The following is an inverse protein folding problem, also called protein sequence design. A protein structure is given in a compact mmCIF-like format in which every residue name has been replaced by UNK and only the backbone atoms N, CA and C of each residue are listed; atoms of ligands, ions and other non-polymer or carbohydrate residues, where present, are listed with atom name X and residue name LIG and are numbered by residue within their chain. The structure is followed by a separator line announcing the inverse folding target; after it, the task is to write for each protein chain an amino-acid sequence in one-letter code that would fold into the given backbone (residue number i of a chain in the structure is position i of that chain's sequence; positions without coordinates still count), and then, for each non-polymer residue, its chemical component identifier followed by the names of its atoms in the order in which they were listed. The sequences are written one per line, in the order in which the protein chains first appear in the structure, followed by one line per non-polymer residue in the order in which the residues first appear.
data_IF_364785740716
#
_entry.id   IF_364785740716
#
_cell.length_a   1.000
_cell.length_b   1.000
_cell.length_c   1.000
_cell.angle_alpha   90.00
_cell.angle_beta   90.00
_cell.angle_gamma   90.00
#
_symmetry.space_group_name_H-M   'P 1'
#
loop_
_entity.id
_entity.type
_entity.pdbx_description
1 polymer ?
#
# COMPACT_ATOMS: atom_id res chain seq x y z
N UNK A 1 19.77 -11.71 11.99
CA UNK A 1 18.95 -12.47 10.74
C UNK A 1 17.38 -12.57 10.62
N UNK A 2 16.79 -11.54 10.67
CA UNK A 2 15.71 -11.80 10.56
C UNK A 2 14.81 -12.45 9.35
N UNK A 3 14.59 -13.84 10.08
CA UNK A 3 13.82 -14.40 8.86
C UNK A 3 12.37 -13.69 8.08
N UNK A 4 12.35 -13.00 7.86
CA UNK A 4 11.40 -12.21 6.86
C UNK A 4 10.87 -13.73 6.25
N UNK A 5 9.56 -14.02 6.57
CA UNK A 5 8.71 -14.88 6.06
C UNK A 5 8.00 -14.26 5.09
N UNK A 6 7.60 -14.73 3.66
CA UNK A 6 7.21 -14.07 2.57
C UNK A 6 5.74 -14.19 3.13
N UNK A 7 4.85 -12.91 2.47
CA UNK A 7 3.54 -12.70 2.37
C UNK A 7 2.49 -13.29 1.57
N UNK A 8 2.66 -14.80 1.81
CA UNK A 8 2.17 -15.42 0.64
C UNK A 8 0.98 -14.98 0.04
N UNK A 9 -0.37 -14.90 0.68
CA UNK A 9 -1.81 -14.30 0.50
C UNK A 9 -1.32 -13.12 -0.18
N UNK A 10 -0.60 -11.88 -0.06
CA UNK A 10 -0.52 -10.94 -0.89
C UNK A 10 0.08 -10.91 -1.90
N UNK A 11 1.29 -12.12 -2.29
CA UNK A 11 1.84 -12.27 -3.46
C UNK A 11 1.03 -13.45 -4.46
N UNK A 12 -0.31 -14.02 -3.35
CA UNK A 12 -0.97 -14.95 -4.70
C UNK A 12 -1.93 -14.09 -5.25
N UNK A 13 -2.66 -12.76 -4.44
CA UNK A 13 -3.29 -12.03 -4.93
C UNK A 13 -3.04 -11.25 -6.17
N UNK A 14 -1.48 -10.52 -5.67
CA UNK A 14 -0.62 -9.69 -6.73
C UNK A 14 -0.36 -10.05 -7.65
N UNK A 15 -0.35 -11.73 -7.87
CA UNK A 15 0.07 -12.59 -9.24
C UNK A 15 -1.08 -12.41 -9.58
N UNK A 16 -2.44 -13.07 -9.02
CA UNK A 16 -3.77 -13.04 -9.66
C UNK A 16 -4.05 -11.80 -10.75
N UNK A 17 -4.48 -10.62 -9.45
CA UNK A 17 -4.53 -9.36 -10.12
C UNK A 17 -3.47 -9.40 -11.63
N UNK A 18 -2.37 -9.73 -11.24
CA UNK A 18 -1.15 -8.88 -12.60
C UNK A 18 -1.65 -9.92 -13.62
N UNK A 19 -1.78 -11.31 -13.35
CA UNK A 19 -2.18 -12.08 -14.21
C UNK A 19 -3.44 -11.75 -15.39
N UNK A 20 -4.58 -10.94 -14.93
CA UNK A 20 -5.78 -10.47 -15.17
C UNK A 20 -5.53 -9.22 -15.85
N UNK A 21 -4.54 -8.50 -15.25
CA UNK A 21 -4.00 -7.41 -16.12
C UNK A 21 -3.26 -7.67 -17.64
N UNK A 22 -2.36 -8.70 -17.44
CA UNK A 22 -1.72 -9.26 -18.90
C UNK A 22 -2.66 -9.86 -19.71
N UNK A 23 -3.70 -10.55 -18.82
CA UNK A 23 -4.29 -10.85 -19.98
C UNK A 23 -5.41 -10.67 -20.52
N UNK A 24 -5.82 -9.29 -20.00
CA UNK A 24 -7.02 -7.84 -20.46
C UNK A 24 -6.03 -7.51 -21.48
N UNK A 25 -4.45 -7.00 -21.21
CA UNK A 25 -3.98 -6.41 -22.72
C UNK A 25 -3.95 -7.07 -23.24
N UNK A 26 -3.20 -8.62 -23.82
CA UNK A 26 -2.94 -9.63 -24.36
C UNK A 26 -4.21 -9.97 -25.47
N UNK A 27 -5.77 -9.68 -24.91
CA UNK A 27 -7.27 -10.01 -25.16
C UNK A 27 -7.81 -8.81 -25.87
N UNK A 28 -7.14 -7.30 -25.41
CA UNK A 28 -7.66 -6.32 -26.53
C UNK A 28 -7.21 -6.47 -27.83
N UNK A 29 -9.00 -6.98 -28.47
CA UNK A 29 -8.80 -6.76 -29.86
C UNK A 29 -8.21 -5.45 -30.26
N UNK A 30 -7.72 -5.71 -31.77
CA UNK A 30 -6.95 -4.05 -32.22
C UNK A 30 -8.03 -3.60 -32.35
N UNK A 31 -8.42 -2.76 -32.31
CA UNK A 31 -9.54 -1.24 -32.01
C UNK A 31 -9.23 -0.69 -33.55
N UNK A 32 -10.25 -0.29 -34.10
CA UNK A 32 -10.12 0.44 -35.33
C UNK A 32 -9.37 1.35 -35.47
N UNK A 33 -8.68 1.62 -36.13
CA UNK A 33 -7.57 3.20 -36.05
C UNK A 33 -7.96 4.46 -35.80
N UNK A 34 -9.37 4.24 -35.64
CA UNK A 34 -10.42 6.15 -34.98
C UNK A 34 -10.80 5.33 -33.58
N UNK A 35 -10.49 4.30 -33.40
CA UNK A 35 -11.14 4.10 -31.53
C UNK A 35 -9.69 4.06 -30.72
N UNK A 36 -8.56 4.04 -31.18
CA UNK A 36 -7.20 4.01 -30.47
C UNK A 36 -6.84 5.24 -29.76
N UNK A 37 -7.34 6.47 -30.29
CA UNK A 37 -6.81 8.03 -29.17
C UNK A 37 -8.23 8.15 -28.49
N UNK A 38 -9.78 7.62 -28.53
CA UNK A 38 -10.73 7.86 -27.28
C UNK A 38 -10.46 6.71 -26.41
N UNK A 39 -10.20 5.29 -26.62
CA UNK A 39 -9.94 4.24 -25.58
C UNK A 39 -8.24 5.18 -24.51
N UNK A 40 -7.03 5.59 -25.17
CA UNK A 40 -6.30 5.85 -24.88
C UNK A 40 -6.91 7.34 -23.95
N UNK A 41 -7.61 7.91 -24.55
CA UNK A 41 -7.85 8.91 -23.22
C UNK A 41 -8.46 8.53 -22.49
N UNK A 42 -9.75 7.12 -22.66
CA UNK A 42 -10.40 7.06 -21.48
C UNK A 42 -10.06 5.94 -20.62
N UNK A 43 -8.50 5.81 -21.02
CA UNK A 43 -7.89 5.04 -20.24
C UNK A 43 -6.80 6.03 -19.01
N UNK A 44 -6.69 6.93 -19.44
CA UNK A 44 -6.30 8.07 -18.96
C UNK A 44 -6.71 8.49 -17.62
N UNK A 45 -8.46 8.71 -18.25
CA UNK A 45 -9.46 9.69 -17.36
C UNK A 45 -9.94 8.19 -16.46
N UNK A 46 -9.76 6.87 -16.90
CA UNK A 46 -10.13 6.01 -15.82
C UNK A 46 -8.68 5.85 -14.07
N UNK A 47 -7.76 6.40 -14.99
CA UNK A 47 -6.45 5.97 -14.20
C UNK A 47 -6.67 7.33 -13.01
N UNK A 48 -6.60 8.69 -13.49
CA UNK A 48 -7.50 9.42 -12.17
C UNK A 48 -8.62 9.41 -11.43
N UNK A 49 -9.50 8.90 -12.29
CA UNK A 49 -10.91 8.62 -11.66
C UNK A 49 -10.68 7.70 -10.41
N UNK A 50 -9.89 6.70 -10.67
CA UNK A 50 -10.04 5.77 -9.87
C UNK A 50 -8.83 6.15 -8.30
N UNK A 51 -7.70 7.00 -8.97
CA UNK A 51 -7.21 7.63 -8.01
C UNK A 51 -7.59 8.19 -7.09
N UNK A 52 -8.92 9.28 -7.54
CA UNK A 52 -9.98 9.91 -7.11
C UNK A 52 -10.77 9.22 -5.86
N UNK A 53 -11.43 7.94 -6.78
CA UNK A 53 -12.36 6.63 -5.93
C UNK A 53 -11.61 5.98 -4.76
N UNK A 54 -10.25 6.10 -4.94
CA UNK A 54 -10.14 5.31 -3.53
C UNK A 54 -9.27 6.49 -2.63
N UNK A 55 -8.99 7.73 -2.91
CA UNK A 55 -9.22 8.82 -1.63
C UNK A 55 -10.20 8.66 -0.96
N UNK A 56 -11.35 8.75 -2.11
CA UNK A 56 -12.89 9.06 -1.19
C UNK A 56 -13.27 7.81 -0.62
N UNK A 57 -12.88 6.69 -0.80
CA UNK A 57 -13.61 5.37 -0.30
C UNK A 57 -12.52 5.14 0.93
N UNK A 58 -11.09 5.61 1.20
CA UNK A 58 -9.95 5.21 2.08
C UNK A 58 -10.38 5.83 2.69
N UNK A 59 -10.41 7.59 2.88
CA UNK A 59 -10.53 8.78 3.65
C UNK A 59 -11.55 9.08 3.95
N UNK A 60 -13.10 9.62 2.93
CA UNK A 60 -14.08 9.78 3.53
C UNK A 60 -14.87 8.87 4.22
N UNK A 61 -14.97 7.08 3.41
CA UNK A 61 -15.60 6.56 4.07
C UNK A 61 -14.62 5.61 4.81
N UNK A 62 -13.54 5.69 4.94
CA UNK A 62 -12.60 4.84 5.87
C UNK A 62 -13.07 3.19 5.60
N UNK A 63 -13.41 2.77 4.53
CA UNK A 63 -13.96 1.89 4.69
C UNK A 63 -12.15 0.63 4.72
N UNK A 64 -12.15 -0.39 5.34
CA UNK A 64 -11.54 -1.68 5.66
C UNK A 64 -11.10 -1.83 4.00
N UNK A 65 -9.88 -2.95 4.12
CA UNK A 65 -9.39 -3.43 2.86
C UNK A 65 -9.88 -4.28 2.34
N UNK A 66 -10.59 -5.83 3.02
CA UNK A 66 -12.33 -6.41 2.37
C UNK A 66 -12.71 -5.50 1.65
N UNK A 67 -13.43 -4.57 2.31
CA UNK A 67 -14.33 -3.61 1.39
C UNK A 67 -13.83 -3.00 -0.03
N UNK A 68 -12.82 -2.31 0.36
CA UNK A 68 -12.05 -1.95 -0.71
C UNK A 68 -11.64 -2.50 -1.61
N UNK A 69 -11.30 -3.81 -1.62
CA UNK A 69 -11.11 -4.95 -2.52
C UNK A 69 -12.05 -5.13 -3.16
N UNK A 70 -13.17 -5.93 -2.70
CA UNK A 70 -14.26 -6.96 -3.25
C UNK A 70 -15.30 -6.21 -3.35
N UNK A 71 -15.67 -4.94 -2.77
CA UNK A 71 -16.80 -4.52 -3.01
C UNK A 71 -16.82 -3.48 -3.86
N UNK A 72 -15.68 -2.55 -4.61
CA UNK A 72 -14.92 -1.77 -5.16
C UNK A 72 -14.40 -2.26 -6.61
N UNK A 73 -13.15 -2.89 -6.44
CA UNK A 73 -11.87 -3.18 -7.36
C UNK A 73 -12.58 -4.36 -8.15
N UNK A 74 -13.38 -5.91 -7.50
CA UNK A 74 -13.12 -7.17 -7.80
C UNK A 74 -14.41 -6.86 -9.10
N UNK A 75 -15.35 -6.62 -8.12
CA UNK A 75 -16.95 -6.04 -9.68
C UNK A 75 -16.05 -5.28 -10.68
N UNK A 76 -15.28 -4.23 -10.67
CA UNK A 76 -15.24 -3.48 -11.45
C UNK A 76 -14.27 -4.27 -12.76
N UNK A 77 -13.45 -4.74 -12.49
CA UNK A 77 -12.64 -5.82 -13.16
C UNK A 77 -13.36 -6.38 -13.43
N UNK A 78 -14.14 -7.59 -13.41
CA UNK A 78 -15.12 -8.31 -14.02
C UNK A 78 -16.31 -7.58 -14.96
N UNK A 79 -16.35 -6.62 -14.54
CA UNK A 79 -17.14 -5.51 -15.60
C UNK A 79 -16.36 -5.69 -16.68
N UNK A 80 -15.26 -4.68 -16.34
CA UNK A 80 -14.36 -4.96 -17.89
C UNK A 80 -14.62 -5.86 -18.57
N UNK A 81 -14.14 -7.17 -18.08
CA UNK A 81 -14.14 -8.43 -19.09
C UNK A 81 -15.47 -8.52 -19.74
N UNK A 82 -16.31 -8.02 -18.92
CA UNK A 82 -18.22 -8.52 -19.40
C UNK A 82 -18.37 -7.26 -20.80
N UNK A 83 -18.19 -6.43 -20.98
CA UNK A 83 -17.83 -5.67 -22.03
C UNK A 83 -16.50 -6.24 -22.89
N UNK A 84 -16.07 -6.52 -22.95
CA UNK A 84 -14.96 -6.84 -23.62
C UNK A 84 -15.36 -7.69 -25.44
N UNK A 85 -16.47 -9.04 -25.05
CA UNK A 85 -16.87 -9.45 -26.72
C UNK A 85 -17.72 -8.57 -26.96
N UNK A 86 -18.32 -7.16 -26.69
CA UNK A 86 -18.97 -6.45 -27.03
C UNK A 86 -18.83 -6.05 -28.24
N UNK A 87 -19.26 -5.23 -29.19
CA UNK A 87 -19.20 -4.29 -30.46
C UNK A 87 -18.91 -3.13 -29.94
N UNK A 88 -18.09 -2.22 -30.67
CA UNK A 88 -17.76 -1.02 -30.67
C UNK A 88 -18.53 -0.53 -30.17
N UNK A 89 -19.07 0.87 -29.68
CA UNK A 89 -18.13 1.31 -29.00
C UNK A 89 -17.74 0.85 -27.11
N UNK A 90 -18.44 -0.22 -26.91
CA UNK A 90 -18.78 -0.72 -25.52
C UNK A 90 -17.70 -1.48 -25.25
N UNK A 91 -16.74 -2.08 -25.52
CA UNK A 91 -15.56 -2.89 -25.70
C UNK A 91 -14.59 -2.13 -25.56
N UNK A 92 -14.53 -0.75 -25.75
CA UNK A 92 -13.64 0.33 -25.42
C UNK A 92 -14.26 0.93 -24.33
N UNK A 93 -15.16 1.07 -23.69
CA UNK A 93 -15.80 1.29 -22.49
C UNK A 93 -15.20 0.45 -21.35
N UNK A 94 -15.33 -1.07 -21.64
CA UNK A 94 -14.71 -2.24 -21.08
C UNK A 94 -13.03 -2.02 -20.57
N UNK A 95 -12.62 -1.79 -21.63
CA UNK A 95 -11.23 -1.54 -21.49
C UNK A 95 -10.90 -0.02 -20.23
N UNK A 96 -11.55 0.82 -20.60
CA UNK A 96 -11.64 1.76 -19.48
C UNK A 96 -12.28 1.53 -18.18
N UNK A 97 -13.27 0.71 -17.89
CA UNK A 97 -13.99 -0.03 -16.58
C UNK A 97 -12.44 -0.56 -16.53
N UNK A 98 -12.42 -1.95 -16.97
CA UNK A 98 -10.74 -2.55 -16.20
C UNK A 98 -10.21 -1.82 -15.77
N UNK A 99 -9.18 -0.79 -16.30
CA UNK A 99 -8.05 0.04 -16.12
C UNK A 99 -8.50 1.07 -15.02
N UNK A 100 -9.98 1.23 -14.78
CA UNK A 100 -10.12 1.72 -12.88
C UNK A 100 -10.17 0.73 -12.27
N UNK A 101 -10.96 -0.33 -12.26
CA UNK A 101 -11.13 -1.88 -11.36
C UNK A 101 -9.68 -1.73 -11.01
N UNK A 102 -8.60 -1.98 -11.60
CA UNK A 102 -7.27 -2.10 -12.13
C UNK A 102 -6.29 -1.48 -11.04
N UNK A 103 -6.16 0.18 -11.75
CA UNK A 103 -5.88 1.27 -11.07
C UNK A 103 -6.11 1.34 -9.64
N UNK A 104 -7.58 1.24 -9.35
CA UNK A 104 -8.28 1.42 -7.97
C UNK A 104 -7.03 0.30 -6.98
N UNK A 105 -7.21 -1.16 -7.32
CA UNK A 105 -6.91 -2.14 -6.99
C UNK A 105 -5.13 -2.35 -6.66
N UNK A 106 -4.56 -1.76 -7.43
CA UNK A 106 -2.80 -1.33 -7.48
C UNK A 106 -2.83 -0.24 -6.21
N UNK A 107 -3.00 1.05 -6.12
CA UNK A 107 -3.09 1.65 -4.96
C UNK A 107 -3.78 1.12 -3.63
N UNK A 108 -5.10 0.27 -3.50
CA UNK A 108 -4.98 -0.59 -2.92
C UNK A 108 -3.63 -1.73 -1.80
N UNK A 109 -3.14 -2.07 -3.06
CA UNK A 109 -1.91 -2.59 -2.83
C UNK A 109 -0.70 -2.18 -2.37
N UNK A 110 -0.60 -0.71 -2.84
CA UNK A 110 0.23 -0.14 -2.18
C UNK A 110 0.52 0.31 -0.70
N UNK A 111 -0.93 1.05 -0.26
CA UNK A 111 -1.45 0.60 1.56
C UNK A 111 -1.35 -0.48 1.83
N UNK A 112 -1.33 -1.80 1.67
CA UNK A 112 -1.51 -2.62 2.18
C UNK A 112 0.16 -3.15 2.61
N UNK A 113 0.87 -2.90 1.53
CA UNK A 113 1.94 -2.75 1.53
C UNK A 113 2.78 -2.34 3.01
N UNK A 114 2.29 -1.04 2.65
CA UNK A 114 2.97 -0.05 3.76
C UNK A 114 2.83 -0.68 5.05
N UNK A 115 1.28 -0.81 5.03
CA UNK A 115 0.55 -1.25 6.90
C UNK A 115 1.32 -2.56 6.97
N UNK A 116 1.79 -3.92 6.15
CA UNK A 116 1.76 -4.75 6.04
C UNK A 116 3.56 -4.92 6.98
N UNK A 117 4.64 -3.60 5.97
CA UNK A 117 5.73 -3.52 6.82
C UNK A 117 5.59 -2.87 7.99
N UNK A 118 4.72 -2.08 8.57
CA UNK A 118 4.56 -1.37 9.61
C UNK A 118 4.62 -2.70 10.96
N UNK A 119 3.19 -3.55 10.70
CA UNK A 119 2.82 -4.63 11.47
C UNK A 119 3.53 -5.40 11.81
N UNK A 120 4.21 -5.97 10.76
CA UNK A 120 5.04 -7.34 10.52
C UNK A 120 6.61 -6.84 11.41
N UNK A 121 6.67 -5.55 11.37
CA UNK A 121 8.30 -5.02 11.53
C UNK A 121 9.23 -5.94 10.67
N UNK A 122 8.69 -5.46 9.32
CA UNK A 122 9.46 -6.29 8.10
C UNK A 122 9.98 -4.87 7.50
N UNK A 123 11.10 -5.08 6.63
CA UNK A 123 11.81 -4.03 6.03
C UNK A 123 10.76 -3.68 4.74
N UNK A 124 10.15 -2.75 4.40
CA UNK A 124 9.23 -1.86 3.28
C UNK A 124 9.68 -2.30 2.07
N UNK A 125 11.08 -2.21 1.79
CA UNK A 125 11.54 -2.61 0.59
C UNK A 125 11.43 -3.82 0.46
N UNK A 126 11.56 -4.76 1.34
CA UNK A 126 11.26 -6.50 1.25
C UNK A 126 10.02 -6.87 0.66
N UNK A 127 8.82 -6.25 1.48
CA UNK A 127 7.44 -6.90 1.03
C UNK A 127 7.15 -5.68 -0.46
N UNK A 128 7.36 -4.64 -0.50
CA UNK A 128 7.10 -3.84 -2.00
C UNK A 128 7.92 -4.89 -3.06
N UNK A 129 9.19 -5.25 -2.60
CA UNK A 129 10.11 -6.11 -3.67
C UNK A 129 8.95 -7.43 -4.31
N UNK A 130 8.73 -8.34 -3.30
CA UNK A 130 7.53 -9.33 -3.68
C UNK A 130 6.38 -9.32 -4.05
N UNK A 131 5.94 -8.45 -3.73
CA UNK A 131 4.56 -7.74 -4.01
C UNK A 131 4.85 -7.02 -6.23
N UNK A 132 5.31 -6.31 -5.77
CA UNK A 132 6.08 -5.70 -7.28
C UNK A 132 6.54 -6.97 -8.25
N UNK A 133 6.82 -8.02 -7.80
CA UNK A 133 7.65 -8.69 -8.76
C UNK A 133 6.78 -9.73 -8.94
N UNK A 134 5.52 -10.45 -8.02
CA UNK A 134 4.46 -10.90 -8.10
C UNK A 134 3.18 -10.58 -8.98
N UNK A 135 2.99 -8.91 -8.85
CA UNK A 135 2.53 -8.56 -10.30
C UNK A 135 3.20 -8.53 -11.56
N UNK A 136 4.53 -8.20 -11.52
CA UNK A 136 5.32 -8.39 -13.10
C UNK A 136 5.35 -9.88 -13.51
N UNK A 137 5.73 -10.79 -12.61
CA UNK A 137 5.18 -12.40 -12.98
C UNK A 137 4.04 -12.69 -13.77
N UNK A 138 2.77 -12.21 -13.02
CA UNK A 138 1.50 -12.38 -13.23
C UNK A 138 1.09 -11.78 -14.41
N UNK A 139 1.64 -10.34 -14.73
CA UNK A 139 1.28 -9.61 -16.09
C UNK A 139 1.93 -10.68 -17.48
N UNK A 140 3.12 -11.12 -17.10
CA UNK A 140 3.91 -11.86 -18.04
C UNK A 140 3.05 -12.99 -18.15
N UNK A 141 2.61 -13.79 -17.52
CA UNK A 141 2.18 -14.58 -17.58
C UNK A 141 0.60 -14.83 -18.11
N UNK A 142 0.20 -13.29 -17.73
CA UNK A 142 -1.18 -13.31 -18.41
C UNK A 142 -1.06 -12.51 -19.71
N UNK A 143 0.04 -12.25 -20.56
CA UNK A 143 0.12 -11.50 -21.74
C UNK A 143 0.06 -12.91 -22.42
N UNK A 144 1.37 -13.85 -22.42
CA UNK A 144 1.49 -15.13 -23.07
C UNK A 144 0.52 -15.93 -22.83
N UNK A 145 -0.20 -16.34 -22.22
CA UNK A 145 -1.38 -16.96 -22.20
C UNK A 145 -2.50 -16.59 -22.86
N UNK A 146 -2.65 -14.97 -22.89
CA UNK A 146 -4.04 -14.37 -23.75
C UNK A 146 -3.08 -14.38 -25.56
N UNK A 147 -1.51 -14.03 -25.62
CA UNK A 147 -1.30 -13.80 -27.19
C UNK A 147 -1.00 -15.60 -27.71
N UNK A 148 -0.90 -16.63 -27.01
CA UNK A 148 -1.24 -18.11 -26.85
C UNK A 148 -2.51 -18.34 -27.17
N UNK A 149 -3.01 -18.11 -26.50
CA UNK A 149 -5.10 -18.55 -26.63
C UNK A 149 -5.79 -17.62 -27.57
N UNK A 150 -4.95 -16.83 -27.95
CA UNK A 150 -5.94 -15.98 -29.86
C UNK A 150 -5.90 -16.92 -30.38
N UNK A 151 -4.64 -17.69 -30.94
CA UNK A 151 -4.42 -18.75 -31.59
C UNK A 151 -5.52 -19.82 -31.80
N UNK A 152 -6.49 -19.93 -30.46
CA UNK A 152 -6.96 -20.94 -30.11
C UNK A 152 -9.21 -20.38 -30.76
N UNK A 153 -8.81 -19.05 -30.90
CA UNK A 153 -10.25 -18.58 -30.93
C UNK A 153 -10.84 -18.26 -31.98
N UNK A 154 -11.00 -19.44 -32.32
CA UNK A 154 -11.46 -19.80 -33.80
C UNK A 154 -12.69 -20.26 -33.59
N UNK A 155 -13.66 -19.09 -34.03
CA UNK A 155 -15.18 -19.32 -33.67
C UNK A 155 -16.08 -18.28 -33.37
N UNK A 156 -17.16 -18.16 -34.26
CA UNK A 156 -18.08 -17.12 -33.57
C UNK A 156 -18.77 -17.14 -31.76
N UNK A 157 -18.32 -15.84 -31.41
CA UNK A 157 -18.28 -16.69 -29.65
C UNK A 157 -17.16 -16.86 -28.70
N UNK A 158 -16.32 -17.22 -28.86
CA UNK A 158 -15.14 -17.59 -28.46
C UNK A 158 -14.21 -16.38 -27.79
N UNK A 159 -14.45 -15.26 -27.60
CA UNK A 159 -14.08 -14.22 -27.68
C UNK A 159 -14.77 -14.28 -26.41
N UNK A 160 -16.20 -14.40 -26.38
CA UNK A 160 -17.39 -14.16 -25.05
C UNK A 160 -16.93 -15.30 -24.06
N UNK A 161 -16.92 -16.58 -24.80
CA UNK A 161 -17.27 -17.89 -23.98
C UNK A 161 -15.60 -17.79 -23.06
N UNK A 162 -14.32 -16.63 -23.24
CA UNK A 162 -13.22 -16.51 -22.96
C UNK A 162 -13.73 -16.04 -21.68
N UNK A 163 -14.10 -14.58 -22.42
CA UNK A 163 -14.29 -13.45 -21.29
C UNK A 163 -15.41 -14.20 -19.75
N UNK A 164 -16.49 -14.81 -20.07
CA UNK A 164 -16.69 -15.62 -19.36
C UNK A 164 -16.00 -16.67 -18.20
N UNK A 165 -15.40 -17.62 -19.18
CA UNK A 165 -14.67 -18.42 -18.69
C UNK A 165 -13.42 -17.70 -17.17
N UNK A 166 -13.21 -16.05 -17.78
CA UNK A 166 -12.13 -15.49 -17.29
C UNK A 166 -12.61 -14.96 -15.89
N UNK A 167 -14.13 -14.46 -16.15
CA UNK A 167 -14.88 -13.60 -15.00
C UNK A 167 -15.50 -14.71 -14.20
N UNK A 168 -15.47 -16.37 -14.20
CA UNK A 168 -15.59 -16.89 -13.65
C UNK A 168 -14.75 -17.42 -13.15
N UNK A 169 -13.89 -17.49 -13.71
CA UNK A 169 -11.76 -17.47 -13.19
C UNK A 169 -12.02 -16.75 -12.10
N UNK A 170 -12.08 -15.06 -12.19
CA UNK A 170 -11.87 -14.29 -11.28
C UNK A 170 -12.93 -14.06 -9.90
N UNK A 171 -13.71 -14.87 -10.08
CA UNK A 171 -14.68 -14.51 -8.51
C UNK A 171 -14.71 -15.85 -8.13
N UNK A 172 -14.33 -17.08 -8.49
CA UNK A 172 -13.69 -17.81 -7.53
C UNK A 172 -12.30 -17.59 -7.11
N UNK A 173 -11.74 -17.21 -7.39
CA UNK A 173 -10.48 -16.78 -6.76
C UNK A 173 -10.76 -15.75 -6.06
N UNK A 174 -11.97 -14.98 -6.11
CA UNK A 174 -12.10 -14.21 -5.29
C UNK A 174 -12.79 -14.74 -4.02
N UNK A 175 -13.44 -15.48 -4.48
CA UNK A 175 -14.73 -16.51 -3.37
C UNK A 175 -13.52 -17.17 -2.32
N UNK A 176 -12.70 -18.08 -3.18
CA UNK A 176 -11.70 -18.91 -2.45
C UNK A 176 -10.17 -18.24 -1.55
N UNK A 177 -9.54 -17.55 -2.37
CA UNK A 177 -8.38 -16.78 -1.72
C UNK A 177 -9.13 -15.95 -0.59
N UNK A 178 -10.17 -15.36 -0.66
CA UNK A 178 -9.91 -14.63 0.18
C UNK A 178 -11.76 -14.97 1.43
N UNK A 179 -12.57 -14.92 1.49
CA UNK A 179 -13.13 -15.72 2.33
C UNK A 179 -13.05 -16.53 3.15
N UNK A 180 -11.98 -17.51 3.12
CA UNK A 180 -11.31 -18.65 3.85
C UNK A 180 -10.40 -18.12 4.84
N UNK A 181 -9.44 -16.96 4.09
CA UNK A 181 -7.96 -16.38 4.67
C UNK A 181 -8.35 -14.94 5.32
N UNK A 182 -9.18 -14.49 4.92
CA UNK A 182 -9.17 -12.96 5.71
C UNK A 182 -9.33 -13.12 7.10
N UNK A 183 -10.31 -13.78 7.29
CA UNK A 183 -10.51 -14.58 8.89
C UNK A 183 -9.10 -14.67 9.50
N UNK A 184 -7.78 -15.07 9.10
CA UNK A 184 -7.02 -15.89 9.80
C UNK A 184 -5.66 -14.96 9.71
N UNK A 185 -6.08 -14.55 9.02
CA UNK A 185 -4.25 -13.00 8.43
C UNK A 185 -4.54 -11.58 8.91
N UNK A 186 -5.85 -11.50 9.24
CA UNK A 186 -5.88 -9.79 10.29
C UNK A 186 -5.33 -8.55 9.25
N UNK A 187 -5.16 -8.82 8.64
CA UNK A 187 -5.19 -7.58 7.42
C UNK A 187 -6.59 -7.02 6.90
N UNK A 188 -7.54 -8.04 6.95
CA UNK A 188 -8.54 -7.60 5.94
C UNK A 188 -9.52 -6.12 6.68
N UNK A 189 -9.22 -6.76 7.94
CA UNK A 189 -9.97 -5.84 8.94
C UNK A 189 -9.33 -4.51 9.21
N UNK A 190 -8.20 -4.40 8.39
CA UNK A 190 -7.50 -2.89 8.78
C UNK A 190 -7.40 -1.67 7.58
N UNK A 191 -7.78 -0.85 8.56
CA UNK A 191 -8.29 0.65 8.03
C UNK A 191 -6.84 1.25 7.82
N UNK A 192 -6.39 0.80 6.91
CA UNK A 192 -4.91 2.03 6.45
C UNK A 192 -4.63 3.49 7.18
N UNK A 193 -5.81 4.38 6.88
CA UNK A 193 -5.51 5.65 7.15
C UNK A 193 -5.86 5.77 8.97
N UNK A 194 -6.85 5.03 9.20
CA UNK A 194 -6.57 5.16 11.29
C UNK A 194 -5.37 4.04 11.74
N UNK A 195 -4.88 3.54 11.13
CA UNK A 195 -3.93 2.65 11.47
C UNK A 195 -2.58 3.55 11.51
N UNK A 196 -2.37 4.42 10.00
CA UNK A 196 -1.17 4.91 9.92
C UNK A 196 -1.06 6.22 10.77
N UNK A 197 -2.79 7.08 11.18
CA UNK A 197 -3.01 7.85 11.55
C UNK A 197 -2.43 7.51 12.95
N UNK A 198 -3.08 6.46 13.86
CA UNK A 198 -2.51 6.07 15.12
C UNK A 198 -1.03 5.73 15.00
N UNK A 199 -0.16 5.09 13.98
CA UNK A 199 1.26 5.24 14.22
C UNK A 199 1.61 6.53 13.92
N UNK A 200 1.44 7.61 13.15
CA UNK A 200 1.51 9.01 13.72
C UNK A 200 1.14 9.24 14.94
N UNK A 201 0.37 9.09 15.51
CA UNK A 201 0.05 9.73 16.63
C UNK A 201 0.43 8.96 17.83
N UNK A 202 1.10 7.85 17.91
CA UNK A 202 2.05 7.03 18.61
C UNK A 202 3.54 7.39 18.70
N UNK A 203 3.67 8.11 17.46
CA UNK A 203 5.01 8.47 17.01
C UNK A 203 5.20 9.90 18.54
N UNK A 204 5.09 9.58 19.84
CA UNK A 204 5.34 10.22 20.75
C UNK A 204 7.16 10.85 21.21
N UNK A 205 6.99 12.20 21.39
CA UNK A 205 8.31 12.85 21.61
C UNK A 205 9.21 11.86 22.48
N UNK A 206 8.93 10.90 23.25
CA UNK A 206 9.56 9.51 23.66
C UNK A 206 10.23 8.83 22.60
N UNK A 207 9.10 8.14 21.33
CA UNK A 207 10.34 7.70 20.27
C UNK A 207 11.12 8.32 19.75
N UNK A 208 10.97 9.66 19.37
CA UNK A 208 12.07 10.60 18.90
C UNK A 208 12.79 10.50 20.00
N UNK A 209 12.81 10.88 20.94
CA UNK A 209 13.92 11.00 22.36
C UNK A 209 14.76 9.77 22.03
N UNK A 210 14.21 8.52 22.12
CA UNK A 210 14.50 7.03 21.86
C UNK A 210 15.62 6.97 20.76
N UNK A 211 15.34 7.26 19.78
CA UNK A 211 15.82 7.37 18.57
C UNK A 211 17.30 7.82 18.66
N UNK A 212 16.99 9.32 18.87
CA UNK A 212 18.02 10.08 18.60
C UNK A 212 18.90 9.83 19.93
N UNK A 213 18.71 9.42 21.00
CA UNK A 213 19.34 8.99 22.21
C UNK A 213 20.40 7.59 21.69
N UNK A 214 19.80 6.65 20.77
CA UNK A 214 20.39 5.97 20.22
C UNK A 214 21.49 6.11 19.19
N UNK A 215 21.01 7.16 18.49
CA UNK A 215 21.52 7.21 17.17
C UNK A 215 23.22 8.12 17.73
N UNK A 216 22.70 8.89 18.91
CA UNK A 216 23.98 9.76 19.93
C UNK A 216 24.56 9.47 20.79
N UNK A 217 24.18 7.90 21.29
CA UNK A 217 24.68 7.42 22.04
C UNK A 217 24.80 8.00 23.41
N UNK A 218 24.14 8.54 23.98
CA UNK A 218 23.21 8.71 25.14
C UNK A 218 23.39 7.90 26.06
N UNK A 219 23.81 8.04 27.13
CA UNK A 219 23.49 7.29 28.57
C UNK A 219 21.65 6.76 29.25
N UNK A 220 21.34 6.33 29.36
CA UNK A 220 20.06 6.52 30.24
C UNK A 220 19.65 7.51 31.05
N UNK A 221 20.75 7.79 31.55
CA UNK A 221 20.43 9.10 32.55
C UNK A 221 20.78 10.27 31.62
N UNK A 222 21.43 10.33 30.26
CA UNK A 222 21.18 11.58 29.55
C UNK A 222 20.04 11.26 29.39
N UNK A 223 19.46 10.53 28.46
CA UNK A 223 18.31 9.87 27.69
C UNK A 223 17.03 10.92 28.72
N UNK A 224 16.61 10.16 30.19
CA UNK A 224 15.85 11.08 31.12
C UNK A 224 15.74 12.48 31.07
N UNK A 225 16.96 12.90 31.40
CA UNK A 225 16.98 14.11 31.04
C UNK A 225 17.40 15.11 29.58
N UNK A 226 17.21 14.43 28.58
CA UNK A 226 17.41 14.83 27.43
C UNK A 226 15.67 15.05 27.00
N UNK A 227 14.75 13.59 27.10
CA UNK A 227 13.24 13.68 26.81
C UNK A 227 12.87 15.13 27.55
N UNK A 228 13.02 15.45 29.03
CA UNK A 228 12.60 16.32 29.40
C UNK A 228 13.05 17.67 28.96
N UNK A 229 14.19 17.78 28.66
CA UNK A 229 14.94 18.77 27.48
C UNK A 229 13.60 19.62 26.59
N UNK A 230 13.75 17.91 25.94
CA UNK A 230 12.94 18.24 24.54
C UNK A 230 11.28 18.44 24.87
N UNK A 231 10.54 18.65 25.88
CA UNK A 231 9.12 18.49 26.40
C UNK A 231 9.57 20.61 26.82
N UNK A 232 10.64 21.08 26.36
CA UNK A 232 10.48 22.44 27.04
C UNK A 232 10.79 22.36 28.32
N UNK A 233 10.92 21.20 29.17
CA UNK A 233 11.41 21.35 30.79
C UNK A 233 12.57 22.50 30.93
N UNK A 234 12.13 23.26 32.50
CA UNK A 234 13.98 23.85 32.63
C UNK A 234 14.46 23.01 33.74
N UNK A 235 15.76 23.28 33.98
CA UNK A 235 16.53 22.71 34.64
C UNK A 235 16.10 22.75 36.33
N UNK A 236 15.61 23.33 36.96
CA UNK A 236 14.82 23.07 38.21
C UNK A 236 13.52 22.40 37.89
N UNK A 237 12.86 22.06 37.29
CA UNK A 237 12.04 20.87 36.80
C UNK A 237 12.65 19.92 37.09
N UNK A 238 13.46 19.44 35.86
CA UNK A 238 14.63 18.73 35.57
C UNK A 238 14.94 17.93 37.32
N UNK A 239 15.66 18.88 38.10
CA UNK A 239 16.03 18.50 39.17
C UNK A 239 15.31 17.62 39.78
N UNK A 240 13.79 18.13 40.08
CA UNK A 240 12.98 18.16 41.17
C UNK A 240 12.57 16.40 40.59
N UNK A 241 12.13 16.38 39.19
CA UNK A 241 11.43 15.02 38.71
C UNK A 241 12.61 13.87 39.31
N UNK A 242 13.92 13.79 38.39
CA UNK A 242 14.66 13.39 38.54
C UNK A 242 15.65 12.92 39.81
N UNK A 243 15.01 13.69 40.90
CA UNK A 243 16.01 13.86 42.30
C UNK A 243 17.30 13.70 42.23
N UNK A 244 18.00 14.55 41.42
CA UNK A 244 19.45 15.05 41.05
C UNK A 244 19.40 16.35 41.19
N UNK A 245 21.01 16.94 41.74
CA UNK A 245 21.42 18.18 41.96
C UNK A 245 21.56 19.08 40.70
N UNK A 246 21.24 20.39 40.94
CA UNK A 246 21.69 21.19 39.35
C UNK A 246 22.48 21.39 39.19
N UNK A 247 24.20 20.56 39.48
CA UNK A 247 25.61 21.05 39.15
C UNK A 247 25.33 19.24 38.18
N UNK A 248 24.60 18.25 38.80
CA UNK A 248 24.79 17.31 37.80
C UNK A 248 23.64 17.23 36.57
N UNK A 249 22.55 18.05 36.75
CA UNK A 249 21.52 18.17 35.52
C UNK A 249 22.58 18.80 34.88
N UNK A 250 23.01 19.94 34.90
CA UNK A 250 23.99 21.18 34.31
C UNK A 250 25.01 20.34 33.33
N UNK A 251 25.80 19.11 34.22
CA UNK A 251 26.90 18.35 33.71
C UNK A 251 26.09 17.60 32.47
N UNK A 252 25.11 17.06 32.56
CA UNK A 252 24.06 16.08 31.61
C UNK A 252 24.06 16.90 30.36
N UNK A 253 23.16 18.33 30.82
CA UNK A 253 22.66 19.15 29.38
C UNK A 253 24.08 19.65 29.00
N UNK A 254 24.92 19.70 29.54
CA UNK A 254 26.47 20.26 28.73
C UNK A 254 27.12 18.94 27.99
N UNK A 255 26.89 17.76 28.31
CA UNK A 255 27.10 16.22 27.06
C UNK A 255 26.30 16.06 26.56
N UNK A 256 25.30 16.38 26.93
CA UNK A 256 23.65 16.16 25.70
C UNK A 256 24.21 17.03 24.39
N UNK A 257 24.16 18.59 25.11
CA UNK A 257 24.59 19.24 23.55
C UNK A 257 25.56 19.15 23.08
N UNK A 258 26.80 18.77 23.38
CA UNK A 258 28.10 18.09 23.01
C UNK A 258 27.56 17.02 21.91
N UNK A 259 27.12 16.09 22.38
CA UNK A 259 26.58 14.64 21.83
C UNK A 259 25.69 14.77 20.80
N UNK A 260 24.98 15.53 20.41
CA UNK A 260 24.04 15.91 19.56
C UNK A 260 24.46 17.33 18.60
N UNK A 261 25.44 17.93 19.20
CA UNK A 261 26.00 19.19 18.06
C UNK A 261 24.75 20.27 18.86
N UNK A 262 24.65 20.59 19.74
CA UNK A 262 23.36 21.45 19.62
C UNK A 262 23.88 22.44 20.37
N UNK A 263 23.23 23.72 20.23
CA UNK A 263 24.31 24.97 21.32
C UNK A 263 22.83 26.02 21.96
N UNK A 264 21.84 24.74 21.83
CA UNK A 264 20.30 25.76 22.51
C UNK A 264 19.50 25.00 22.97
N UNK A 265 18.54 24.77 24.17
CA UNK A 265 17.35 23.96 24.10
C UNK A 265 16.45 24.27 22.81
N UNK A 266 16.18 25.42 22.31
CA UNK A 266 15.13 25.46 21.05
C UNK A 266 15.90 24.11 20.13
N UNK A 267 17.03 24.50 19.53
CA UNK A 267 17.47 23.85 18.55
C UNK A 267 17.64 22.81 18.91
N UNK A 268 17.69 22.07 20.19
CA UNK A 268 17.29 20.81 20.55
C UNK A 268 16.05 19.99 20.41
N UNK A 269 14.95 21.17 20.51
CA UNK A 269 13.45 21.38 20.47
C UNK A 269 13.30 20.62 19.03
N UNK A 270 13.60 21.52 17.85
CA UNK A 270 13.51 21.67 16.67
C UNK A 270 14.39 20.14 16.16
N UNK A 271 15.39 18.95 17.11
CA UNK A 271 15.72 18.28 16.57
C UNK A 271 15.08 17.02 16.64
N UNK A 272 14.22 17.29 17.67
CA UNK A 272 12.95 16.31 18.17
C UNK A 272 11.61 16.31 17.34
N UNK A 273 11.05 17.75 16.76
CA UNK A 273 9.93 17.54 16.22
C UNK A 273 10.30 17.81 14.61
#
# INVERSE_FOLDING_TARGET
RVRARIPVPLVLVALFFGFSFGLMKGLMAPVGPSWIAVRDALNIVAIVAAAGAFYVTSVVYRMDFDHLTYQVALPLVAAGFLFLPLREPLSVVGTAMYQFGYQYFYLVLWAIWAVLAAREKLPAAWVCAWGLLAIQIGQLAGSLAADLGLGFLVGDGALAMLSAAVIFATLIVSLFVFSGRSASTGWGSVRPMEEEARAAEGRTLEDACDALSRRSRLTVRETDVFCLLARGRNRAFICKELVIGDETVKSHVKAIYRKLNVHSQQELINLVE
#
